data_IF_406583182913
#
_entry.id   IF_406583182913
#
_cell.length_a   1.000
_cell.length_b   1.000
_cell.length_c   1.000
_cell.angle_alpha   90.00
_cell.angle_beta   90.00
_cell.angle_gamma   90.00
#
_symmetry.space_group_name_H-M   'P 1'
#
loop_
_entity.id
_entity.type
_entity.pdbx_description
1 polymer ?
#
# COMPACT_ATOMS: atom_id res chain seq x y z
N UNK A 1 58.18 65.82 -6.08
CA UNK A 1 57.51 66.89 -5.71
C UNK A 1 55.54 66.66 -6.14
N UNK A 2 55.13 66.68 -4.92
CA UNK A 2 53.02 66.48 -5.22
C UNK A 2 52.89 65.33 -5.69
N UNK A 3 52.03 64.45 -4.76
CA UNK A 3 50.71 64.45 -4.25
C UNK A 3 49.67 64.70 -5.34
N UNK A 4 48.82 64.31 -5.29
CA UNK A 4 47.47 63.22 -4.65
C UNK A 4 46.56 62.12 -5.71
N UNK A 5 46.47 61.18 -5.79
CA UNK A 5 45.41 60.61 -4.65
C UNK A 5 44.08 60.84 -5.01
N UNK A 6 43.15 59.79 -5.98
CA UNK A 6 41.53 59.38 -5.83
C UNK A 6 41.61 57.76 -5.63
N UNK A 7 41.16 57.18 -4.83
CA UNK A 7 40.84 55.78 -4.36
C UNK A 7 39.44 55.42 -4.83
N UNK A 8 39.37 54.60 -6.01
CA UNK A 8 38.16 54.17 -6.36
C UNK A 8 38.66 52.71 -5.41
N UNK A 9 37.21 52.72 -4.29
CA UNK A 9 36.98 51.82 -4.06
C UNK A 9 35.80 51.36 -4.60
N UNK A 10 36.61 50.03 -5.14
CA UNK A 10 35.31 49.00 -5.59
C UNK A 10 34.71 47.70 -4.39
N UNK A 11 33.41 48.38 -4.35
CA UNK A 11 32.69 47.45 -3.20
C UNK A 11 32.24 45.81 -4.27
N UNK A 12 32.72 45.30 -3.68
CA UNK A 12 32.94 43.55 -4.25
C UNK A 12 31.86 43.71 -3.11
N UNK A 13 30.54 43.25 -3.32
CA UNK A 13 29.45 42.70 -3.07
C UNK A 13 30.05 41.38 -2.50
N UNK A 14 30.14 40.65 -1.54
CA UNK A 14 30.26 39.30 -1.63
C UNK A 14 28.68 39.18 -1.27
N UNK A 15 27.99 38.35 -1.92
CA UNK A 15 26.79 37.59 -2.20
C UNK A 15 27.24 36.30 -1.17
N UNK A 16 26.41 36.82 -0.07
CA UNK A 16 26.57 35.36 1.06
C UNK A 16 25.01 34.33 0.67
N UNK A 17 25.91 33.24 -0.23
CA UNK A 17 24.54 32.25 -0.48
C UNK A 17 24.68 31.84 0.86
N UNK A 18 23.27 32.11 1.96
CA UNK A 18 22.88 31.35 2.47
C UNK A 18 22.54 29.98 2.20
N UNK A 19 22.93 28.86 2.18
CA UNK A 19 22.60 27.66 2.60
C UNK A 19 21.42 27.89 3.64
N UNK A 20 20.00 27.84 3.45
CA UNK A 20 19.35 27.12 4.07
C UNK A 20 19.01 25.59 4.13
N UNK A 21 19.55 25.44 5.51
CA UNK A 21 19.47 23.59 5.86
C UNK A 21 17.92 23.29 5.16
N UNK A 22 17.73 22.55 4.34
CA UNK A 22 16.62 22.14 4.47
C UNK A 22 16.80 20.83 4.92
N UNK A 23 15.43 21.37 5.64
CA UNK A 23 14.59 20.39 6.95
C UNK A 23 14.32 19.10 5.96
N UNK A 24 15.23 18.29 5.66
CA UNK A 24 14.83 16.95 5.35
C UNK A 24 13.97 16.55 6.60
N UNK A 25 13.08 16.61 6.58
CA UNK A 25 12.20 15.61 7.78
C UNK A 25 12.65 14.58 6.68
N UNK A 26 13.27 13.53 8.17
CA UNK A 26 13.37 12.09 8.21
C UNK A 26 12.20 11.86 8.14
N UNK A 27 11.20 10.84 7.56
CA UNK A 27 10.49 10.43 6.71
C UNK A 27 11.26 9.04 8.29
N UNK A 28 10.70 9.28 9.73
CA UNK A 28 11.06 8.29 10.50
C UNK A 28 10.46 7.35 10.36
N UNK A 29 11.49 5.81 9.68
CA UNK A 29 10.88 4.61 9.26
C UNK A 29 9.91 3.51 10.51
N UNK A 30 8.73 4.18 10.57
CA UNK A 30 8.23 3.49 11.88
C UNK A 30 8.76 2.79 12.83
N UNK A 31 9.34 3.52 13.55
CA UNK A 31 10.32 2.78 14.62
C UNK A 31 8.72 1.55 15.65
N UNK A 32 8.76 0.51 16.11
CA UNK A 32 7.70 0.05 16.51
C UNK A 32 7.67 0.39 18.15
N UNK A 33 6.34 0.99 18.14
CA UNK A 33 5.87 1.68 19.90
C UNK A 33 6.37 0.39 20.70
N UNK A 34 6.80 0.29 21.15
CA UNK A 34 8.45 -0.70 21.61
C UNK A 34 7.43 -1.91 22.75
N UNK A 35 7.07 -2.87 21.66
CA UNK A 35 7.14 -4.34 22.30
C UNK A 35 6.45 -5.39 21.65
N UNK A 36 6.98 -7.02 21.41
CA UNK A 36 6.36 -7.72 20.85
C UNK A 36 6.43 -7.48 19.73
N UNK A 37 7.03 -7.23 18.27
CA UNK A 37 6.43 -7.59 16.61
C UNK A 37 5.64 -6.63 16.41
N UNK A 38 4.72 -5.91 16.86
CA UNK A 38 3.51 -5.18 16.40
C UNK A 38 3.55 -4.09 15.96
N UNK A 39 2.88 -3.83 14.58
CA UNK A 39 3.12 -2.70 13.84
C UNK A 39 1.40 -2.38 13.32
N UNK A 40 1.05 -1.36 13.97
CA UNK A 40 -0.80 -0.58 14.32
C UNK A 40 -0.23 0.72 12.95
N UNK A 41 -1.04 0.85 12.04
CA UNK A 41 -0.98 2.45 11.30
C UNK A 41 -2.47 2.42 11.00
N UNK A 42 -3.01 3.89 11.30
CA UNK A 42 -4.01 4.16 11.77
C UNK A 42 -4.05 5.20 10.53
N UNK A 43 -4.83 5.09 9.40
CA UNK A 43 -4.93 6.23 7.99
C UNK A 43 -5.54 7.49 8.54
N UNK A 44 -6.26 7.45 9.84
CA UNK A 44 -6.78 9.03 9.83
C UNK A 44 -6.14 10.03 9.92
N UNK A 45 -4.80 9.53 10.31
CA UNK A 45 -3.90 10.76 10.46
C UNK A 45 -2.64 11.11 9.65
N UNK A 46 -3.26 10.35 8.60
CA UNK A 46 -1.65 10.09 7.72
C UNK A 46 -1.57 9.03 6.41
N UNK A 47 -0.39 8.85 5.44
CA UNK A 47 -0.44 7.38 5.07
C UNK A 47 0.27 6.43 5.61
N UNK A 48 1.01 7.07 7.03
CA UNK A 48 2.70 6.46 7.73
C UNK A 48 3.29 6.10 6.65
N UNK A 49 3.77 6.51 5.60
CA UNK A 49 5.14 5.56 5.06
C UNK A 49 4.64 4.24 3.70
N UNK A 50 2.53 4.40 3.49
CA UNK A 50 2.40 3.24 2.72
C UNK A 50 2.10 4.23 1.29
N UNK A 51 2.89 3.47 0.49
CA UNK A 51 2.95 3.92 -1.14
C UNK A 51 2.40 3.40 -1.69
N UNK A 52 1.20 3.62 -2.40
CA UNK A 52 0.39 2.77 -3.41
C UNK A 52 1.27 2.30 -4.78
N UNK A 53 0.26 1.05 -5.41
CA UNK A 53 1.13 0.16 -6.63
C UNK A 53 -0.05 0.16 -7.53
N UNK A 54 -0.32 -0.38 -8.54
CA UNK A 54 -1.06 -0.70 -9.28
C UNK A 54 -0.27 -1.99 -10.27
N UNK A 55 -1.03 -3.13 -10.32
CA UNK A 55 -0.22 -4.37 -11.53
C UNK A 55 -1.63 -5.15 -12.31
N UNK A 56 -1.18 -5.45 -12.91
CA UNK A 56 -2.50 -6.62 -13.86
C UNK A 56 -2.99 -5.85 -14.85
N UNK A 57 -2.29 -4.51 -15.64
CA UNK A 57 -2.81 -3.87 -16.89
C UNK A 57 -1.90 -3.84 -17.87
N UNK A 58 -2.51 -3.43 -18.49
CA UNK A 58 -1.51 -3.17 -20.16
C UNK A 58 -0.67 -1.51 -19.78
N UNK A 59 0.99 -1.73 -19.95
CA UNK A 59 1.39 -0.65 -19.50
C UNK A 59 1.10 0.71 -20.20
N UNK A 60 0.82 1.97 -19.92
CA UNK A 60 0.34 2.99 -20.50
C UNK A 60 -1.24 3.03 -20.37
N UNK A 61 -2.31 2.30 -19.85
CA UNK A 61 -3.43 2.31 -19.75
C UNK A 61 -4.04 2.86 -18.25
N UNK A 62 -3.10 3.68 -17.63
CA UNK A 62 -3.34 4.61 -16.50
C UNK A 62 -4.79 5.03 -16.62
N UNK A 63 -5.13 5.98 -17.39
CA UNK A 63 -6.17 6.94 -18.01
C UNK A 63 -7.46 5.90 -17.89
N UNK A 64 -7.29 4.83 -18.94
CA UNK A 64 -8.31 3.64 -19.42
C UNK A 64 -8.59 3.00 -17.99
N UNK A 65 -7.80 2.63 -17.35
CA UNK A 65 -8.11 1.83 -16.00
C UNK A 65 -8.47 2.91 -15.11
N UNK A 66 -8.55 4.06 -15.30
CA UNK A 66 -9.17 5.35 -13.74
C UNK A 66 -8.37 5.06 -12.63
N UNK A 67 -7.14 5.08 -13.17
CA UNK A 67 -6.23 4.66 -11.48
C UNK A 67 -6.12 5.79 -10.50
N UNK A 68 -6.59 5.63 -9.51
CA UNK A 68 -6.75 6.56 -8.48
C UNK A 68 -6.22 6.13 -7.24
N UNK A 69 -4.64 6.87 -6.45
CA UNK A 69 -4.84 6.87 -5.33
C UNK A 69 -5.02 7.96 -4.26
N UNK A 70 -5.15 7.91 -3.51
CA UNK A 70 -5.45 9.74 -2.28
C UNK A 70 -5.80 9.15 -1.01
N UNK A 71 -5.34 9.92 -0.09
CA UNK A 71 -5.60 9.97 1.52
C UNK A 71 -6.15 11.30 1.08
N UNK A 72 -7.90 11.07 1.68
CA UNK A 72 -9.11 11.55 1.87
C UNK A 72 -10.11 10.24 3.10
N UNK A 73 -11.02 11.57 3.50
CA UNK A 73 -11.96 11.78 4.22
C UNK A 73 -13.12 10.22 3.53
N UNK A 74 -13.79 9.57 4.50
CA UNK A 74 -14.20 8.22 3.92
C UNK A 74 -15.82 8.74 3.36
N UNK A 75 -16.20 7.94 2.68
CA UNK A 75 -17.67 8.38 1.77
C UNK A 75 -19.01 8.62 2.62
N UNK A 76 -19.78 8.93 2.31
CA UNK A 76 -21.12 8.52 3.09
C UNK A 76 -21.80 6.94 3.05
N UNK A 77 -22.42 6.06 3.57
CA UNK A 77 -22.74 6.89 5.14
C UNK A 77 -21.50 6.73 5.77
N UNK A 78 -20.74 6.57 5.71
CA UNK A 78 -19.53 6.59 6.95
C UNK A 78 -19.38 7.80 7.68
N UNK A 79 -18.63 7.96 8.57
CA UNK A 79 -17.94 9.02 9.29
C UNK A 79 -17.10 9.73 8.81
N UNK A 80 -17.40 10.85 8.25
CA UNK A 80 -16.63 11.80 7.15
C UNK A 80 -15.69 12.79 7.89
N UNK A 81 -15.40 12.30 9.27
CA UNK A 81 -13.88 12.97 9.83
C UNK A 81 -13.13 11.72 9.90
N UNK A 82 -13.11 10.73 9.63
CA UNK A 82 -12.25 9.68 9.54
C UNK A 82 -11.62 9.76 8.08
N UNK A 83 -10.47 9.18 8.05
CA UNK A 83 -10.27 9.21 6.74
C UNK A 83 -9.44 7.86 6.65
N UNK A 84 -9.03 7.72 5.42
CA UNK A 84 -8.41 6.63 4.70
C UNK A 84 -7.30 6.56 3.32
N UNK A 85 -6.96 5.54 2.98
CA UNK A 85 -6.35 5.60 1.81
C UNK A 85 -7.09 4.59 0.79
N UNK A 86 -7.75 5.75 -0.31
CA UNK A 86 -8.13 5.43 -1.21
C UNK A 86 -7.26 4.76 -2.34
N UNK A 87 -7.94 3.68 -2.86
CA UNK A 87 -7.46 2.83 -3.90
C UNK A 87 -8.81 2.80 -4.94
N UNK A 88 -8.56 2.73 -6.11
CA UNK A 88 -10.12 2.68 -7.12
C UNK A 88 -9.05 2.83 -8.15
N UNK A 89 -9.90 1.94 -9.40
CA UNK A 89 -9.32 1.54 -10.56
C UNK A 89 -10.83 0.96 -11.30
N UNK A 90 -10.82 1.28 -12.67
CA UNK A 90 -11.93 0.49 -13.56
C UNK A 90 -11.11 -0.67 -14.14
N UNK A 91 -11.60 -2.20 -13.62
CA UNK A 91 -10.78 -3.30 -13.96
C UNK A 91 -11.36 -3.31 -15.53
N UNK A 92 -10.48 -3.85 -16.76
CA UNK A 92 -10.32 -4.27 -17.89
C UNK A 92 -9.67 -5.38 -18.43
N UNK A 93 -8.95 -6.38 -17.26
CA UNK A 93 -8.17 -7.45 -17.42
C UNK A 93 -8.76 -8.52 -16.95
N UNK A 94 -9.63 -8.50 -16.12
CA UNK A 94 -10.49 -9.51 -15.13
C UNK A 94 -9.63 -10.12 -14.33
N UNK A 95 -8.12 -9.02 -13.67
CA UNK A 95 -7.05 -9.40 -13.04
C UNK A 95 -6.71 -8.26 -12.47
N UNK A 96 -7.29 -7.12 -12.42
CA UNK A 96 -6.22 -5.61 -11.83
C UNK A 96 -6.14 -5.81 -10.44
N UNK A 97 -4.73 -5.27 -10.26
CA UNK A 97 -3.78 -5.51 -8.23
C UNK A 97 -3.95 -4.24 -8.07
N UNK A 98 -4.87 -3.51 -7.04
CA UNK A 98 -4.35 -2.26 -6.32
C UNK A 98 -4.11 -2.60 -4.80
N UNK A 99 -2.47 -2.18 -4.84
CA UNK A 99 -2.07 -2.50 -3.22
C UNK A 99 -1.28 -1.18 -2.37
N UNK A 100 -1.07 -1.35 -1.58
CA UNK A 100 -0.04 -0.60 -0.76
C UNK A 100 1.29 -1.43 -0.34
N UNK A 101 2.44 -0.55 -0.22
CA UNK A 101 3.46 -1.13 0.16
C UNK A 101 4.08 -0.74 1.27
N UNK A 102 4.65 -0.92 2.34
CA UNK A 102 5.48 -0.30 3.16
C UNK A 102 6.57 -1.35 3.94
N UNK A 103 7.92 -0.19 4.11
CA UNK A 103 8.70 -1.15 4.63
C UNK A 103 9.15 -1.11 5.85
N UNK A 104 8.83 -2.54 6.84
CA UNK A 104 9.35 -2.40 8.11
C UNK A 104 10.55 -2.60 8.38
N UNK A 105 11.05 -1.42 9.40
CA UNK A 105 12.43 -1.71 10.02
C UNK A 105 12.63 -2.40 11.34
N UNK A 106 13.90 -2.35 12.05
CA UNK A 106 14.23 -2.74 13.40
C UNK A 106 13.94 -4.52 13.47
N UNK A 107 13.70 -4.88 12.48
CA UNK A 107 13.76 -6.66 12.96
C UNK A 107 15.17 -7.30 12.91
N UNK A 108 14.88 -8.89 13.59
CA UNK A 108 16.25 -9.20 13.37
C UNK A 108 16.48 -9.67 12.37
N UNK A 109 17.76 -9.27 11.63
CA UNK A 109 18.39 -9.66 10.16
C UNK A 109 18.46 -11.15 9.80
N UNK A 110 18.25 -11.70 8.59
CA UNK A 110 17.80 -12.77 8.16
C UNK A 110 17.29 -13.71 8.94
N UNK A 111 16.46 -13.34 9.38
CA UNK A 111 15.40 -14.18 10.24
C UNK A 111 14.00 -14.02 9.71
N UNK A 112 13.51 -15.25 9.77
CA UNK A 112 12.11 -15.91 9.35
C UNK A 112 11.05 -15.34 10.39
N UNK A 113 9.81 -14.85 10.26
CA UNK A 113 9.62 -14.21 10.67
C UNK A 113 8.11 -14.83 10.83
N UNK A 114 6.73 -15.30 11.23
CA UNK A 114 5.56 -15.74 11.14
C UNK A 114 4.59 -14.53 11.29
N UNK A 115 3.96 -13.69 10.02
CA UNK A 115 2.98 -12.47 10.27
C UNK A 115 1.63 -12.64 10.17
N UNK A 116 1.19 -12.34 11.36
CA UNK A 116 -0.39 -11.98 11.81
C UNK A 116 -1.11 -11.03 10.77
N UNK A 117 -1.45 -10.73 10.07
CA UNK A 117 -2.31 -9.67 9.50
C UNK A 117 -3.87 -9.08 9.77
N UNK A 118 -3.74 -8.04 9.93
CA UNK A 118 -5.50 -8.02 9.99
C UNK A 118 -5.86 -6.39 9.29
N UNK A 119 -6.82 -5.72 7.88
CA UNK A 119 -6.70 -5.31 7.32
C UNK A 119 -8.11 -4.82 7.75
N UNK A 120 -8.39 -3.59 7.97
CA UNK A 120 -9.49 -2.71 8.14
C UNK A 120 -9.54 -1.77 6.81
N UNK A 121 -11.24 -1.76 6.09
CA UNK A 121 -11.32 -1.09 4.52
C UNK A 121 -12.65 -0.96 4.67
N UNK A 122 -13.13 0.35 3.94
CA UNK A 122 -14.24 0.63 3.53
C UNK A 122 -14.79 0.31 1.67
N UNK A 123 -15.99 -0.53 1.97
CA UNK A 123 -16.31 -0.95 0.65
C UNK A 123 -17.42 -0.95 0.46
N UNK A 124 -18.22 -0.73 -1.22
CA UNK A 124 -19.25 -0.94 -0.92
C UNK A 124 -20.44 -1.57 -1.57
N UNK A 125 -19.48 -2.88 -2.11
CA UNK A 125 -19.67 -3.86 -3.02
C UNK A 125 -20.08 -4.82 -2.30
N UNK A 126 -21.59 -4.95 -2.61
CA UNK A 126 -23.08 -5.55 -1.97
C UNK A 126 -22.49 -7.18 -2.29
N UNK A 127 -23.01 -8.09 -1.13
CA UNK A 127 -22.69 -9.53 -1.54
C UNK A 127 -23.92 -10.16 -2.78
N UNK A 128 -23.30 -11.07 -2.73
CA UNK A 128 -24.93 -12.24 -3.89
C UNK A 128 -24.96 -11.92 -5.03
N UNK A 129 -24.49 -10.65 -5.44
CA UNK A 129 -24.75 -9.93 -6.91
C UNK A 129 -24.08 -10.45 -8.32
N UNK A 130 -24.72 -10.47 -8.98
CA UNK A 130 -23.67 -10.88 -10.10
C UNK A 130 -23.24 -9.69 -10.67
N UNK A 131 -22.31 -9.66 -11.46
CA UNK A 131 -21.12 -8.63 -12.33
C UNK A 131 -20.99 -9.10 -13.30
N UNK A 132 -20.09 -8.66 -13.98
CA UNK A 132 -19.35 -8.50 -15.30
C UNK A 132 -18.00 -9.20 -15.32
N UNK A 133 -17.53 -10.27 -15.61
CA UNK A 133 -16.79 -11.49 -15.23
C UNK A 133 -16.71 -11.61 -14.11
N UNK A 134 -16.66 -11.26 -12.54
CA UNK A 134 -17.41 -11.99 -11.55
C UNK A 134 -18.22 -10.92 -10.70
N UNK A 135 -18.19 -11.28 -9.46
CA UNK A 135 -19.09 -10.86 -8.51
C UNK A 135 -18.35 -9.47 -8.05
N UNK A 136 -19.05 -8.18 -7.63
CA UNK A 136 -18.43 -6.84 -7.12
C UNK A 136 -18.06 -7.03 -5.79
N UNK A 137 -18.87 -8.02 -5.04
CA UNK A 137 -17.55 -8.06 -3.57
C UNK A 137 -17.18 -9.67 -3.69
N UNK A 138 -17.35 -10.85 -3.87
CA UNK A 138 -16.98 -12.39 -4.10
C UNK A 138 -15.60 -12.28 -5.13
N UNK A 139 -15.95 -11.98 -5.99
CA UNK A 139 -15.02 -11.69 -7.10
C UNK A 139 -13.53 -11.03 -7.09
N UNK A 140 -13.92 -10.13 -5.79
CA UNK A 140 -12.31 -9.39 -5.48
C UNK A 140 -11.81 -9.53 -4.17
N UNK A 141 -10.90 -10.04 -4.21
CA UNK A 141 -10.28 -10.85 -2.67
C UNK A 141 -9.12 -9.57 -1.97
N UNK A 142 -8.81 -9.53 -0.91
CA UNK A 142 -7.86 -9.07 -0.27
C UNK A 142 -6.53 -9.69 -0.35
N UNK A 143 -5.46 -9.34 -0.59
CA UNK A 143 -4.17 -9.91 -0.72
C UNK A 143 -3.26 -9.40 0.21
N UNK A 144 -2.77 -10.14 1.31
CA UNK A 144 -1.56 -10.08 1.85
C UNK A 144 -0.28 -10.52 1.94
N UNK A 145 1.24 -9.96 1.34
CA UNK A 145 2.50 -10.44 1.03
C UNK A 145 3.29 -9.87 1.87
N UNK A 146 4.48 -10.69 2.12
CA UNK A 146 5.67 -9.96 2.61
C UNK A 146 6.86 -10.33 1.70
N UNK A 147 8.14 -9.90 1.95
CA UNK A 147 9.41 -10.27 1.14
C UNK A 147 10.44 -9.26 1.70
N UNK A 148 11.77 -9.68 1.51
CA UNK A 148 12.75 -9.17 1.60
C UNK A 148 13.28 -8.17 0.39
N UNK A 149 12.47 -8.25 -0.34
CA UNK A 149 12.69 -7.47 -1.77
C UNK A 149 11.21 -6.71 -1.65
N UNK A 150 11.77 -5.17 -2.92
CA UNK A 150 10.33 -4.47 -2.99
C UNK A 150 8.95 -4.37 -3.50
N UNK A 151 8.13 -4.85 -2.71
CA UNK A 151 6.91 -5.08 -4.00
C UNK A 151 7.12 -4.11 -5.22
N UNK A 152 7.42 -4.33 -6.16
CA UNK A 152 7.33 -3.31 -7.01
C UNK A 152 6.63 -3.98 -8.89
N UNK A 153 6.86 -3.07 -9.66
CA UNK A 153 5.71 -3.59 -11.12
C UNK A 153 7.01 -3.67 -11.98
N UNK A 154 6.86 -4.44 -13.08
CA UNK A 154 7.76 -4.61 -13.97
C UNK A 154 6.86 -4.85 -15.02
N UNK A 155 7.33 -4.73 -16.37
CA UNK A 155 6.40 -4.51 -17.83
C UNK A 155 7.14 -6.19 -18.39
N UNK A 156 5.92 -7.43 -18.26
CA UNK A 156 6.32 -8.62 -18.86
C UNK A 156 6.49 -8.56 -20.08
N UNK A 157 6.78 -9.82 -20.96
CA UNK A 157 6.90 -9.44 -22.27
C UNK A 157 5.98 -9.37 -23.32
N UNK A 158 5.03 -9.64 -22.68
CA UNK A 158 3.60 -9.28 -23.32
C UNK A 158 2.79 -7.89 -22.97
N UNK A 159 3.78 -6.74 -22.70
CA UNK A 159 3.43 -5.46 -22.38
C UNK A 159 2.11 -5.10 -21.58
N UNK A 160 1.97 -6.17 -20.05
CA UNK A 160 1.46 -5.86 -19.02
C UNK A 160 2.23 -5.79 -17.94
N UNK A 161 2.05 -4.51 -17.34
CA UNK A 161 2.23 -4.17 -15.87
C UNK A 161 1.88 -4.98 -14.86
N UNK A 162 2.93 -5.75 -14.39
CA UNK A 162 2.79 -6.64 -12.98
C UNK A 162 3.48 -6.70 -11.91
N UNK A 163 3.14 -7.32 -10.69
CA UNK A 163 4.07 -7.77 -9.81
C UNK A 163 5.02 -8.13 -9.97
N UNK A 164 6.28 -7.73 -9.58
CA UNK A 164 7.63 -8.72 -9.44
C UNK A 164 7.91 -9.81 -8.18
N UNK A 165 6.49 -10.05 -7.25
CA UNK A 165 6.36 -10.48 -6.50
C UNK A 165 5.13 -11.80 -6.83
N UNK A 166 5.39 -13.44 -6.48
CA UNK A 166 4.17 -13.74 -6.74
C UNK A 166 3.09 -13.79 -5.54
N UNK A 167 2.32 -13.21 -5.94
CA UNK A 167 1.02 -12.98 -5.16
C UNK A 167 -0.15 -13.91 -5.59
N UNK A 168 0.27 -15.21 -6.28
CA UNK A 168 -0.68 -16.21 -6.96
C UNK A 168 -1.65 -15.06 -7.80
N UNK A 169 -2.83 -15.85 -8.32
CA UNK A 169 -4.21 -15.30 -8.85
C UNK A 169 -5.45 -15.85 -8.39
N UNK A 170 -6.08 -14.53 -8.09
CA UNK A 170 -7.52 -14.49 -7.95
C UNK A 170 -7.39 -14.82 -6.86
N UNK A 171 -8.31 -15.93 -6.27
CA UNK A 171 -8.76 -17.16 -5.15
C UNK A 171 -7.50 -17.66 -4.48
N UNK A 172 -6.36 -17.87 -5.50
CA UNK A 172 -5.46 -19.02 -4.72
C UNK A 172 -4.41 -18.02 -4.75
N UNK A 173 -3.62 -18.28 -3.70
CA UNK A 173 -2.38 -17.83 -2.82
C UNK A 173 -1.10 -17.95 -3.91
N UNK A 174 -0.03 -17.19 -3.53
CA UNK A 174 1.38 -17.30 -4.48
C UNK A 174 2.17 -17.63 -3.11
N UNK A 175 3.24 -17.72 -3.69
CA UNK A 175 4.56 -17.87 -2.55
C UNK A 175 4.88 -16.82 -1.84
N UNK A 176 4.43 -15.81 -2.18
CA UNK A 176 5.01 -14.04 -1.89
C UNK A 176 3.57 -13.71 -0.92
N UNK A 177 2.47 -14.42 -0.83
CA UNK A 177 1.27 -13.56 -0.68
C UNK A 177 0.04 -14.68 0.07
N UNK A 178 -0.57 -14.39 0.72
CA UNK A 178 -2.16 -14.97 0.91
C UNK A 178 -3.00 -14.21 0.77
N UNK A 179 -4.34 -15.07 0.95
CA UNK A 179 -5.51 -14.60 0.66
C UNK A 179 -6.61 -14.14 1.73
N UNK A 180 -6.95 -13.25 1.93
CA UNK A 180 -7.75 -12.74 3.23
C UNK A 180 -8.74 -12.97 3.18
N UNK A 181 -9.24 -12.59 2.46
CA UNK A 181 -10.94 -13.28 2.01
C UNK A 181 -11.43 -11.95 0.74
N UNK A 182 -12.86 -11.93 0.37
CA UNK A 182 -13.21 -11.17 -0.42
C UNK A 182 -13.83 -9.91 0.52
N UNK A 183 -13.94 -8.60 -0.88
CA UNK A 183 -14.35 -7.28 -0.33
C UNK A 183 -16.25 -7.44 -0.19
N UNK A 184 -16.94 -8.39 -0.10
CA UNK A 184 -18.50 -8.12 -0.15
C UNK A 184 -19.02 -8.19 1.12
N UNK A 185 -19.54 -6.39 1.57
CA UNK A 185 -20.56 -6.19 2.63
C UNK A 185 -21.31 -6.94 3.04
N UNK A 186 -21.70 -6.53 3.96
CA UNK A 186 -23.18 -6.95 4.15
C UNK A 186 -24.63 -6.58 3.31
N UNK A 187 -24.66 -6.07 3.05
CA UNK A 187 -26.04 -5.63 1.83
C UNK A 187 -26.16 -6.53 0.57
N UNK A 188 -27.31 -6.83 0.58
CA UNK A 188 -27.99 -7.72 -0.52
C UNK A 188 -28.81 -6.96 -1.70
N UNK A 189 -28.51 -5.53 -1.31
CA UNK A 189 -29.37 -5.12 -2.45
C UNK A 189 -28.34 -4.60 -3.51
N UNK A 190 -28.35 -5.03 -4.88
CA UNK A 190 -27.22 -5.32 -5.90
C UNK A 190 -27.84 -3.72 -6.67
N UNK A 191 -28.69 -2.98 -6.27
CA UNK A 191 -28.91 -1.99 -7.03
C UNK A 191 -28.81 -0.56 -6.56
N UNK A 192 -28.76 -1.00 -4.90
CA UNK A 192 -28.00 0.32 -3.73
C UNK A 192 -26.87 0.05 -3.07
N UNK A 193 -25.61 0.08 -3.48
CA UNK A 193 -24.44 -0.33 -2.90
C UNK A 193 -24.21 0.95 -1.74
N UNK A 194 -23.57 0.71 -0.39
CA UNK A 194 -23.10 1.22 0.55
C UNK A 194 -22.14 1.22 1.06
N UNK A 195 -21.32 2.19 1.49
CA UNK A 195 -20.16 1.66 2.23
C UNK A 195 -20.57 1.19 3.22
N UNK A 196 -19.70 -0.18 3.58
CA UNK A 196 -19.80 0.04 5.23
C UNK A 196 -18.59 -0.59 5.60
N UNK A 197 -17.77 -0.74 6.70
CA UNK A 197 -16.11 -0.77 7.19
C UNK A 197 -16.70 -2.48 7.35
N UNK A 198 -14.99 -3.29 6.99
CA UNK A 198 -14.88 -4.45 6.36
C UNK A 198 -13.52 -4.57 7.44
N UNK A 199 -13.59 -5.31 8.10
CA UNK A 199 -12.61 -6.29 8.99
C UNK A 199 -11.44 -7.61 8.60
N UNK A 200 -10.59 -8.15 7.65
CA UNK A 200 -10.22 -8.99 7.62
C UNK A 200 -9.06 -9.26 8.25
N UNK A 201 -8.64 -10.54 8.62
CA UNK A 201 -7.63 -10.75 9.07
C UNK A 201 -6.78 -12.23 8.31
N UNK A 202 -5.67 -12.36 8.63
CA UNK A 202 -4.87 -13.76 8.26
C UNK A 202 -5.60 -14.96 8.90
N UNK A 203 -6.06 -15.28 9.93
CA UNK A 203 -7.12 -16.34 10.51
C UNK A 203 -5.82 -17.27 10.85
N UNK A 204 -6.09 -18.85 10.58
CA UNK A 204 -5.10 -19.53 10.74
C UNK A 204 -3.83 -19.79 9.74
N UNK A 205 -4.18 -19.17 8.65
CA UNK A 205 -2.93 -18.79 7.23
C UNK A 205 -1.90 -18.51 7.82
N UNK A 206 -0.96 -19.01 7.35
CA UNK A 206 0.31 -18.83 7.45
C UNK A 206 1.11 -17.81 6.28
N UNK A 207 1.66 -16.68 6.92
CA UNK A 207 2.52 -16.03 6.18
C UNK A 207 3.77 -15.79 6.63
N UNK A 208 4.73 -15.96 5.76
CA UNK A 208 6.42 -15.93 6.80
C UNK A 208 6.84 -15.22 5.37
N UNK A 209 7.43 -14.31 5.93
CA UNK A 209 8.75 -14.65 5.12
C UNK A 209 10.48 -13.79 6.21
N UNK A 210 11.77 -13.94 5.10
CA UNK A 210 13.00 -13.97 5.98
C UNK A 210 13.28 -12.74 5.77
N UNK A 211 14.06 -11.75 6.75
CA UNK A 211 14.05 -10.52 6.78
C UNK A 211 15.06 -10.30 5.77
N UNK A 212 15.89 -8.94 5.57
CA UNK A 212 17.11 -8.62 4.89
C UNK A 212 18.06 -8.69 5.64
N UNK A 213 19.63 -8.35 5.98
CA UNK A 213 20.36 -8.40 6.01
C UNK A 213 20.85 -6.96 7.17
N UNK A 214 19.84 -6.02 6.89
CA UNK A 214 19.59 -5.44 7.90
C UNK A 214 18.58 -4.88 8.36
N UNK A 215 18.13 -6.47 8.68
CA UNK A 215 16.76 -6.68 9.46
C UNK A 215 15.09 -5.48 9.47
N UNK A 216 15.16 -6.01 7.79
CA UNK A 216 14.35 -4.98 6.60
C UNK A 216 13.47 -5.58 6.34
N UNK A 217 11.73 -5.51 6.19
CA UNK A 217 11.07 -6.47 5.65
C UNK A 217 10.06 -5.33 4.43
N UNK A 218 9.76 -5.86 3.44
CA UNK A 218 8.85 -5.20 3.01
C UNK A 218 7.22 -5.98 3.24
N UNK A 219 6.06 -5.46 3.02
CA UNK A 219 4.78 -5.92 3.34
C UNK A 219 3.94 -5.16 2.52
N UNK A 220 3.08 -6.11 1.74
CA UNK A 220 1.91 -5.60 1.10
C UNK A 220 0.64 -5.63 1.22
N UNK A 221 -0.14 -5.18 1.14
CA UNK A 221 -1.93 -5.39 1.28
C UNK A 221 -2.58 -4.99 -0.09
N UNK A 222 -3.28 -5.71 -0.85
CA UNK A 222 -4.07 -4.95 -1.97
C UNK A 222 -5.27 -5.73 -2.24
N UNK A 223 -5.92 -5.41 -3.20
CA UNK A 223 -6.88 -6.09 -4.11
C UNK A 223 -6.61 -6.52 -5.13
N UNK A 224 -7.69 -7.75 -5.64
CA UNK A 224 -7.05 -8.33 -6.87
C UNK A 224 -8.24 -8.51 -7.41
N UNK A 225 -8.61 -8.04 -8.49
CA UNK A 225 -10.02 -7.83 -9.01
C UNK A 225 -10.53 -9.13 -10.08
N UNK A 226 -11.53 -10.03 -10.08
CA UNK A 226 -11.93 -10.31 -11.57
C UNK A 226 -13.48 -10.01 -11.86
N UNK A 227 -14.04 -9.09 -11.26
CA UNK A 227 -14.73 -7.99 -11.12
C UNK A 227 -14.55 -6.85 -12.30
N UNK A 228 -15.08 -7.32 -13.72
CA UNK A 228 -14.64 -6.08 -14.42
C UNK A 228 -15.82 -4.56 -14.82
N UNK A 229 -15.29 -4.00 -13.50
CA UNK A 229 -15.88 -2.91 -13.47
C UNK A 229 -15.12 -2.10 -12.36
N UNK A 230 -15.79 -0.64 -12.39
CA UNK A 230 -14.92 -0.34 -11.07
C UNK A 230 -14.74 -0.73 -9.80
N UNK A 231 -14.03 -0.83 -9.05
CA UNK A 231 -14.18 -0.90 -7.80
C UNK A 231 -12.83 0.59 -7.09
N UNK A 232 -13.58 0.76 -5.91
CA UNK A 232 -13.01 1.81 -4.78
C UNK A 232 -12.83 1.14 -3.34
N UNK A 233 -11.79 1.33 -2.99
CA UNK A 233 -11.53 0.53 -1.78
C UNK A 233 -10.70 1.80 -0.56
N UNK A 234 -11.04 2.01 0.54
CA UNK A 234 -11.06 2.81 1.34
C UNK A 234 -9.90 2.41 2.43
N UNK A 235 -8.71 1.80 2.54
CA UNK A 235 -8.01 1.00 3.29
C UNK A 235 -7.95 2.15 4.77
N UNK A 236 -8.33 1.76 6.20
CA UNK A 236 -8.92 3.01 7.54
C UNK A 236 -7.76 2.23 8.30
N UNK A 237 -6.66 1.15 8.47
CA UNK A 237 -6.22 0.66 9.34
C UNK A 237 -5.51 -0.43 8.42
N UNK A 238 -3.93 -1.11 9.19
CA UNK A 238 -3.19 -2.24 8.88
C UNK A 238 -2.64 -2.21 10.34
N UNK A 239 -2.52 -3.79 10.86
CA UNK A 239 -1.85 -4.18 11.60
C UNK A 239 -1.12 -5.26 11.28
N UNK A 240 0.24 -5.47 11.68
CA UNK A 240 0.85 -6.56 11.43
C UNK A 240 1.66 -7.39 12.47
N UNK A 241 1.46 -8.37 13.11
CA UNK A 241 2.17 -8.80 14.45
C UNK A 241 3.62 -9.84 13.71
N UNK A 242 4.54 -9.47 13.73
CA UNK A 242 5.74 -10.74 13.53
C UNK A 242 6.44 -11.26 14.83
N UNK A 243 6.17 -12.80 14.54
CA UNK A 243 6.64 -13.56 15.63
C UNK A 243 8.10 -14.45 14.54
N UNK A 244 9.28 -14.01 15.49
CA UNK A 244 10.50 -14.86 15.19
C UNK A 244 10.05 -16.01 14.89
N UNK A 245 10.70 -16.51 13.67
CA UNK A 245 10.71 -18.69 13.34
C UNK A 245 11.83 -19.12 14.25
N UNK A 246 11.93 -19.70 15.20
CA UNK A 246 13.35 -20.90 15.84
C UNK A 246 13.82 -21.01 14.13
N UNK A 247 14.89 -20.82 14.12
CA UNK A 247 15.68 -21.88 12.82
C UNK A 247 15.47 -22.89 13.67
N UNK A 248 15.11 -24.02 12.52
CA UNK A 248 14.69 -25.45 12.68
C UNK A 248 16.73 -26.17 12.79
N UNK A 249 17.08 -26.11 13.90
CA UNK A 249 18.55 -27.10 13.88
C UNK A 249 18.21 -28.29 13.17
#
# INVERSE_FOLDING_TARGET
MERENETMRSKLAAILLALAPILACEDDPARPDGKDGVFEFEFNSGTHGWTPGFADYPAGEEQAYELVARHETLPEPLDQDRRGILLSGFNRSDDLFMFLKRQLTGLAPETEYAIAVRVEFATDAPQGCFGVGGAPGESVVIKAGASAVEPDTVIDSEGMVRLDLDKGNQLDPGEDAIVLGNIANSNTDCLDPRYELKTLDSADQELTATTDADGRLWVFIGSESGFEAKTALYYTSIRLELTPREAED
#
